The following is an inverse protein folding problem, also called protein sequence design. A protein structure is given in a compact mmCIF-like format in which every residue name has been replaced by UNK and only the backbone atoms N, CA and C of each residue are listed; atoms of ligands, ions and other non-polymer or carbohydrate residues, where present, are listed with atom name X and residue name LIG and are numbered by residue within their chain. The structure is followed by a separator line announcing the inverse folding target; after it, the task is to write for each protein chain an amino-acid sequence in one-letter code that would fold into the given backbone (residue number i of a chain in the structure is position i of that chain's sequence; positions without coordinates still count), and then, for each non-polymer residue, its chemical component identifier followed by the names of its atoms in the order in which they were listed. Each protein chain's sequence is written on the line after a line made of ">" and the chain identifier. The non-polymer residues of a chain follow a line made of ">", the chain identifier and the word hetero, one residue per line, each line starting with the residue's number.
data_IF_555658001064
#
_entry.id   IF_555658001064
#
_cell.length_a   1.000
_cell.length_b   1.000
_cell.length_c   1.000
_cell.angle_alpha   90.00
_cell.angle_beta   90.00
_cell.angle_gamma   90.00
#
_symmetry.space_group_name_H-M   'P 1'
#
loop_
_entity.id
_entity.type
_entity.pdbx_description
1 polymer ?
#
# COMPACT_ATOMS: atom_id res chain seq x y z
N UNK A 1 -10.91 -21.87 10.37
CA UNK A 1 -10.18 -21.06 10.51
C UNK A 1 -10.39 -19.63 9.34
N UNK A 2 -11.29 -20.06 8.49
CA UNK A 2 -11.53 -19.10 6.97
C UNK A 2 -11.76 -17.87 7.41
N UNK A 3 -12.56 -18.16 8.42
CA UNK A 3 -13.03 -16.97 8.74
C UNK A 3 -11.70 -15.59 8.83
N UNK A 4 -11.29 -16.15 9.90
CA UNK A 4 -10.37 -15.17 10.59
C UNK A 4 -8.97 -14.89 9.80
N UNK A 5 -8.81 -15.96 8.63
CA UNK A 5 -7.70 -15.47 7.90
C UNK A 5 -7.99 -14.21 6.56
N UNK A 6 -8.86 -14.70 6.07
CA UNK A 6 -9.98 -14.20 5.38
C UNK A 6 -9.60 -12.18 5.87
N UNK A 7 -10.63 -12.47 7.07
CA UNK A 7 -10.56 -10.77 7.90
C UNK A 7 -9.22 -10.32 7.67
N UNK A 8 -7.74 -10.81 8.59
CA UNK A 8 -6.37 -10.35 8.51
C UNK A 8 -5.93 -10.07 7.30
N UNK A 9 -6.31 -10.88 6.19
CA UNK A 9 -5.49 -9.94 4.97
C UNK A 9 -6.39 -9.46 4.29
N UNK A 10 -7.75 -8.88 4.56
CA UNK A 10 -8.50 -7.78 4.02
C UNK A 10 -7.97 -6.55 5.16
N UNK A 11 -8.24 -7.23 6.08
CA UNK A 11 -7.50 -5.75 7.37
C UNK A 11 -6.37 -4.91 6.79
N UNK A 12 -5.10 -5.55 6.28
CA UNK A 12 -4.50 -4.98 6.20
C UNK A 12 -4.19 -4.23 4.89
N UNK A 13 -5.18 -4.73 3.78
CA UNK A 13 -5.38 -4.22 2.58
C UNK A 13 -6.51 -2.54 2.36
N UNK A 14 -7.44 -3.10 3.33
CA UNK A 14 -8.72 -1.74 3.61
C UNK A 14 -7.84 -0.91 5.03
N UNK A 15 -6.77 -1.33 5.09
CA UNK A 15 -6.03 -0.10 6.19
C UNK A 15 -5.93 1.21 5.53
N UNK A 16 -5.58 0.75 4.10
CA UNK A 16 -4.98 1.48 3.26
C UNK A 16 -6.32 2.59 3.01
N UNK A 17 -5.66 4.00 2.99
CA UNK A 17 -7.37 5.07 2.94
C UNK A 17 -7.11 5.19 1.03
N UNK A 18 -6.13 5.16 0.27
CA UNK A 18 -6.08 5.25 -1.13
C UNK A 18 -7.09 3.87 -1.59
N UNK A 19 -7.09 2.72 -0.43
CA UNK A 19 -8.01 1.99 -1.05
C UNK A 19 -9.44 1.52 -0.79
N UNK A 20 -9.46 2.35 0.36
CA UNK A 20 -11.26 2.69 1.06
C UNK A 20 -11.96 3.66 0.07
N UNK A 21 -10.69 4.53 -0.68
CA UNK A 21 -11.41 5.47 -1.64
C UNK A 21 -12.07 5.32 -3.34
N UNK A 22 -11.21 3.96 -3.57
CA UNK A 22 -11.09 3.40 -4.76
C UNK A 22 -12.40 2.40 -4.39
N UNK A 23 -12.21 1.89 -3.13
CA UNK A 23 -13.50 0.65 -3.57
C UNK A 23 -14.49 1.20 -1.94
N UNK A 24 -15.42 1.99 -2.18
CA UNK A 24 -15.84 2.40 -0.95
C UNK A 24 -16.79 1.54 -0.24
N UNK A 25 -17.26 1.07 -1.31
CA UNK A 25 -18.69 -0.52 -0.95
C UNK A 25 -18.34 -1.37 -0.52
N UNK A 26 -16.90 -2.00 -0.68
CA UNK A 26 -16.20 -3.16 -0.07
C UNK A 26 -15.70 -2.57 1.56
N UNK A 27 -15.41 -1.30 1.34
CA UNK A 27 -14.96 -0.65 2.71
C UNK A 27 -15.91 -1.19 3.62
N UNK A 28 -17.45 -0.24 3.21
CA UNK A 28 -18.15 -0.18 4.28
C UNK A 28 -18.60 -1.49 4.68
N UNK A 29 -18.54 -2.48 3.54
CA UNK A 29 -18.72 -4.30 3.94
C UNK A 29 -17.69 -4.84 4.78
N UNK A 30 -16.24 -4.25 4.59
CA UNK A 30 -15.47 -4.91 5.64
C UNK A 30 -15.78 -4.37 7.18
N UNK A 31 -15.75 -2.97 6.99
CA UNK A 31 -16.00 -2.37 8.55
C UNK A 31 -17.48 -3.06 9.05
N UNK A 32 -18.26 -3.29 8.61
CA UNK A 32 -19.08 -4.13 9.46
C UNK A 32 -19.27 -5.45 9.87
N UNK A 33 -18.18 -6.44 8.83
CA UNK A 33 -17.26 -7.47 9.44
C UNK A 33 -16.15 -7.02 10.31
N UNK A 34 -15.80 -5.98 10.39
CA UNK A 34 -14.59 -6.11 11.08
C UNK A 34 -15.32 -5.64 12.64
N UNK A 35 -16.74 -4.91 12.88
CA UNK A 35 -17.32 -4.61 13.80
C UNK A 35 -17.25 -5.97 14.43
N UNK A 36 -18.71 -6.71 13.73
CA UNK A 36 -18.58 -7.63 14.33
C UNK A 36 -17.92 -8.95 14.58
N UNK A 37 -16.76 -9.36 13.85
CA UNK A 37 -15.44 -9.77 14.48
C UNK A 37 -14.88 -9.28 15.64
N UNK A 38 -14.52 -7.86 15.91
CA UNK A 38 -14.26 -6.98 16.85
C UNK A 38 -14.68 -7.43 18.26
N UNK A 39 -16.16 -7.65 17.77
CA UNK A 39 -17.49 -7.57 19.04
C UNK A 39 -17.02 -9.20 19.57
N UNK A 40 -17.42 -10.30 18.99
CA UNK A 40 -17.00 -11.41 19.17
C UNK A 40 -16.02 -12.19 19.86
N UNK A 41 -14.36 -11.55 19.31
CA UNK A 41 -13.28 -11.48 19.89
C UNK A 41 -13.54 -10.95 21.75
N UNK A 42 -14.17 -9.89 21.20
CA UNK A 42 -14.57 -9.29 22.78
C UNK A 42 -14.94 -10.07 23.81
N UNK A 43 -16.27 -11.12 23.33
CA UNK A 43 -17.13 -11.83 24.23
C UNK A 43 -16.36 -13.19 24.57
N UNK A 44 -15.25 -13.34 23.71
CA UNK A 44 -14.42 -14.72 23.52
C UNK A 44 -13.41 -14.28 24.86
N UNK A 45 -12.87 -13.22 24.53
CA UNK A 45 -11.30 -12.78 26.05
C UNK A 45 -12.48 -12.71 27.45
N UNK A 46 -13.67 -12.42 27.21
CA UNK A 46 -14.21 -11.89 28.81
C UNK A 46 -14.90 -13.71 28.94
N UNK A 47 -14.48 -14.76 28.29
CA UNK A 47 -15.79 -16.16 28.77
C UNK A 47 -14.07 -17.30 27.53
N UNK A 48 -12.96 -17.02 28.24
CA UNK A 48 -12.14 -18.07 27.51
C UNK A 48 -12.36 -19.74 27.50
N UNK A 49 -13.66 -20.25 28.26
CA UNK A 49 -13.82 -21.36 28.21
C UNK A 49 -14.45 -21.51 26.21
N UNK A 50 -13.67 -22.39 25.69
CA UNK A 50 -13.59 -22.78 24.18
C UNK A 50 -15.54 -23.03 24.17
N UNK A 51 -15.64 -24.11 24.90
CA UNK A 51 -17.10 -24.40 24.49
C UNK A 51 -18.08 -24.08 25.04
N UNK A 52 -17.87 -22.90 26.19
CA UNK A 52 -19.32 -21.73 26.66
C UNK A 52 -18.81 -20.76 25.55
N UNK A 53 -17.33 -20.27 24.82
CA UNK A 53 -17.59 -19.18 23.92
C UNK A 53 -18.00 -19.58 22.69
N UNK A 54 -17.98 -21.11 22.47
CA UNK A 54 -18.77 -21.78 21.00
C UNK A 54 -20.15 -21.85 20.87
N UNK A 55 -20.60 -22.05 21.76
CA UNK A 55 -22.09 -22.31 22.14
C UNK A 55 -23.07 -21.23 21.85
N UNK A 56 -22.47 -19.77 22.10
CA UNK A 56 -22.93 -18.73 21.98
C UNK A 56 -24.57 -18.89 21.10
N UNK A 57 -25.74 -18.62 21.35
CA UNK A 57 -26.78 -18.24 20.02
C UNK A 57 -26.68 -17.47 19.26
N UNK A 58 -26.85 -17.76 17.95
CA UNK A 58 -26.59 -16.65 16.57
C UNK A 58 -24.91 -16.94 16.17
N UNK A 59 -23.63 -17.45 16.78
CA UNK A 59 -22.91 -17.03 16.77
C UNK A 59 -22.47 -17.88 15.10
N UNK A 60 -22.86 -19.05 15.12
CA UNK A 60 -23.06 -19.85 13.92
C UNK A 60 -23.11 -18.84 12.55
N UNK A 61 -24.70 -18.42 12.58
CA UNK A 61 -24.84 -17.35 11.62
C UNK A 61 -24.21 -16.50 11.76
N UNK A 62 -23.67 -15.68 12.69
CA UNK A 62 -23.31 -14.51 12.14
C UNK A 62 -21.52 -14.98 11.36
N UNK A 63 -20.93 -15.52 11.70
CA UNK A 63 -19.91 -16.05 11.13
C UNK A 63 -20.33 -16.59 9.77
N UNK A 64 -21.31 -17.49 9.60
CA UNK A 64 -21.66 -18.08 8.22
C UNK A 64 -22.04 -16.47 7.05
N UNK A 65 -22.32 -15.37 7.48
CA UNK A 65 -22.91 -14.17 7.42
C UNK A 65 -21.38 -13.52 6.89
N UNK A 66 -20.86 -13.57 7.68
CA UNK A 66 -19.49 -12.57 7.46
C UNK A 66 -18.27 -13.61 6.75
N UNK A 67 -18.36 -14.58 6.63
CA UNK A 67 -17.89 -15.51 5.54
C UNK A 67 -18.67 -14.74 4.30
N UNK A 68 -19.76 -15.14 3.80
CA UNK A 68 -20.07 -14.66 2.85
C UNK A 68 -19.84 -13.44 2.45
N UNK A 69 -19.58 -12.17 3.42
CA UNK A 69 -19.49 -10.84 2.95
C UNK A 69 -18.01 -10.56 2.97
N UNK A 70 -17.32 -11.36 3.58
CA UNK A 70 -16.09 -11.52 3.11
C UNK A 70 -15.71 -11.66 1.77
N UNK A 71 -16.02 -13.35 1.33
CA UNK A 71 -16.31 -13.87 0.07
C UNK A 71 -16.34 -12.67 -1.14
N UNK A 72 -17.66 -12.13 -1.15
CA UNK A 72 -17.64 -11.12 -1.65
C UNK A 72 -17.32 -10.05 -1.75
N UNK A 73 -16.30 -9.65 -0.83
CA UNK A 73 -15.42 -8.43 -1.08
C UNK A 73 -14.05 -8.91 -1.55
N UNK A 74 -13.57 -9.99 -1.54
CA UNK A 74 -12.21 -10.65 -2.32
C UNK A 74 -13.07 -10.98 -3.65
N UNK A 75 -13.95 -11.03 -4.32
CA UNK A 75 -14.48 -11.37 -5.41
C UNK A 75 -13.96 -9.60 -6.10
N UNK A 76 -15.22 -8.77 -5.32
CA UNK A 76 -15.18 -7.36 -5.70
C UNK A 76 -13.48 -6.54 -5.80
N UNK A 77 -12.41 -7.04 -5.35
CA UNK A 77 -11.34 -6.85 -5.04
C UNK A 77 -10.35 -7.60 -6.43
N UNK A 78 -10.82 -8.88 -6.55
CA UNK A 78 -9.92 -9.68 -7.36
C UNK A 78 -10.50 -8.71 -9.04
N UNK A 79 -11.38 -8.44 -9.29
CA UNK A 79 -12.23 -7.75 -10.90
C UNK A 79 -11.94 -6.48 -10.16
N UNK A 80 -11.84 -5.78 -9.32
CA UNK A 80 -10.44 -3.80 -9.39
C UNK A 80 -9.70 -4.44 -9.68
N UNK A 81 -8.20 -5.36 -8.91
CA UNK A 81 -7.30 -5.64 -10.02
C UNK A 81 -7.07 -6.23 -11.02
N UNK A 82 -7.75 -6.99 -11.55
CA UNK A 82 -7.82 -7.58 -13.05
C UNK A 82 -7.96 -6.03 -13.93
N UNK A 83 -9.28 -5.18 -13.47
CA UNK A 83 -9.92 -4.12 -14.15
C UNK A 83 -8.27 -3.26 -14.45
N UNK A 84 -7.60 -3.20 -13.32
CA UNK A 84 -5.82 -2.09 -13.60
C UNK A 84 -5.38 -2.89 -14.34
N UNK A 85 -4.92 -4.37 -14.57
CA UNK A 85 -3.75 -5.32 -15.15
C UNK A 85 -4.67 -5.51 -16.93
N UNK A 86 -5.71 -4.66 -17.17
CA UNK A 86 -6.40 -4.80 -18.60
C UNK A 86 -5.89 -2.93 -18.74
N UNK A 87 -6.02 -2.20 -18.45
CA UNK A 87 -5.63 -0.73 -18.43
C UNK A 87 -4.07 -0.67 -18.66
N UNK A 88 -3.16 -1.47 -17.94
CA UNK A 88 -1.42 -1.99 -17.82
C UNK A 88 -1.53 -2.99 -18.01
N UNK A 89 -1.34 -3.87 -19.03
CA UNK A 89 -0.61 -5.29 -18.96
C UNK A 89 0.21 -5.88 -18.34
N UNK A 90 1.75 -4.44 -17.95
CA UNK A 90 2.83 -4.73 -17.24
C UNK A 90 2.33 -5.59 -16.06
N UNK A 91 1.01 -5.29 -15.33
CA UNK A 91 0.87 -5.89 -14.36
C UNK A 91 0.36 -7.30 -14.02
N UNK A 92 0.54 -7.69 -15.25
CA UNK A 92 0.09 -9.20 -14.85
C UNK A 92 1.53 -9.91 -14.61
N UNK A 93 3.09 -9.35 -14.72
CA UNK A 93 4.07 -9.71 -14.48
C UNK A 93 3.78 -9.56 -12.45
N UNK A 94 3.29 -8.84 -11.77
CA UNK A 94 2.81 -8.53 -10.20
C UNK A 94 2.13 -9.77 -10.26
N UNK A 95 2.62 -10.14 -8.76
CA UNK A 95 1.43 -10.99 -7.92
C UNK A 95 0.29 -9.85 -7.25
N UNK A 96 -0.94 -10.16 -7.20
CA UNK A 96 -1.83 -9.94 -6.57
C UNK A 96 -1.36 -8.73 -5.31
N UNK A 97 -0.58 -9.27 -4.49
CA UNK A 97 -0.09 -8.88 -3.42
C UNK A 97 0.77 -7.10 -3.29
N UNK A 98 1.49 -7.92 -4.29
CA UNK A 98 2.89 -6.38 -5.17
C UNK A 98 1.76 -5.40 -5.65
N UNK A 99 0.81 -5.60 -6.68
CA UNK A 99 -0.17 -4.64 -7.31
C UNK A 99 -0.42 -4.00 -6.34
N UNK A 100 -1.51 -4.77 -4.87
CA UNK A 100 -1.66 -4.31 -4.18
C UNK A 100 -0.43 -2.82 -3.09
N UNK A 101 0.25 -3.38 -3.35
CA UNK A 101 1.48 -2.81 -2.73
C UNK A 101 1.71 -1.10 -3.81
N UNK A 102 1.81 -1.27 -4.75
CA UNK A 102 1.23 -0.53 -5.17
C UNK A 102 0.43 0.98 -5.41
N UNK A 103 -0.53 -0.31 -5.47
CA UNK A 103 -1.93 0.71 -5.26
C UNK A 103 -2.55 1.46 -3.99
N UNK A 104 -2.10 1.06 -2.99
CA UNK A 104 -1.97 1.71 -1.45
C UNK A 104 -1.42 2.77 -1.34
N UNK A 105 0.09 3.01 -2.35
CA UNK A 105 0.67 3.84 -2.20
C UNK A 105 1.13 4.86 -3.54
N UNK A 106 -0.11 5.01 -4.20
CA UNK A 106 -0.20 6.06 -5.17
C UNK A 106 0.39 7.56 -5.35
N UNK A 107 0.51 7.71 -4.02
CA UNK A 107 1.33 9.28 -3.76
C UNK A 107 2.54 9.06 -3.56
N UNK A 108 3.09 7.84 -3.55
CA UNK A 108 4.89 8.01 -3.19
C UNK A 108 5.66 7.02 -4.83
N UNK A 109 5.96 8.11 -5.48
CA UNK A 109 6.50 7.51 -7.06
C UNK A 109 7.61 6.61 -6.15
N UNK A 110 7.92 6.61 -5.52
CA UNK A 110 9.11 6.05 -5.27
C UNK A 110 8.96 4.85 -4.40
N UNK A 111 7.91 4.49 -4.18
CA UNK A 111 6.88 2.73 -3.86
C UNK A 111 7.53 2.20 -4.68
N UNK A 112 7.35 2.23 -6.22
CA UNK A 112 7.22 1.19 -7.63
C UNK A 112 8.20 1.02 -7.79
N UNK A 113 9.34 1.11 -7.23
CA UNK A 113 11.05 1.02 -7.74
C UNK A 113 11.16 -0.81 -7.52
N UNK A 114 10.76 -1.21 -6.18
CA UNK A 114 11.40 -3.10 -6.35
C UNK A 114 10.40 -3.32 -7.41
N UNK A 115 9.43 -3.04 -7.71
CA UNK A 115 8.22 -3.94 -8.29
C UNK A 115 8.66 -3.26 -10.46
N UNK A 116 9.23 -2.82 -10.48
CA UNK A 116 9.77 -1.60 -11.33
C UNK A 116 10.62 -2.66 -12.72
N UNK A 117 11.59 -3.83 -12.18
CA UNK A 117 12.35 -4.76 -12.50
C UNK A 117 11.49 -6.07 -12.93
N UNK A 118 10.31 -6.10 -12.70
CA UNK A 118 9.08 -7.06 -12.93
C UNK A 118 8.55 -6.93 -13.93
N UNK A 119 8.41 -5.31 -14.31
CA UNK A 119 7.30 -5.13 -15.10
C UNK A 119 7.96 -4.67 -16.78
N UNK A 120 9.32 -4.37 -16.22
CA UNK A 120 10.32 -3.64 -17.78
C UNK A 120 11.35 -4.63 -17.54
N UNK A 121 12.06 -5.42 -18.35
CA UNK A 121 13.26 -5.74 -18.31
C UNK A 121 14.62 -5.28 -18.78
N UNK A 122 14.00 -4.04 -19.00
CA UNK A 122 15.09 -2.69 -19.55
C UNK A 122 15.60 -1.82 -18.39
N UNK A 123 14.61 -2.05 -17.57
CA UNK A 123 14.52 -1.09 -16.37
C UNK A 123 14.40 -1.54 -15.17
N UNK A 124 15.67 -1.07 -14.26
CA UNK A 124 16.11 -1.68 -13.03
C UNK A 124 15.59 -0.44 -12.10
N UNK A 125 15.75 0.59 -12.25
CA UNK A 125 15.07 2.23 -11.58
C UNK A 125 15.21 3.14 -12.14
N UNK A 126 14.37 3.71 -11.28
CA UNK A 126 14.38 5.57 -12.02
C UNK A 126 14.85 6.14 -10.94
N UNK A 127 15.26 7.57 -11.59
CA UNK A 127 15.83 8.39 -10.95
C UNK A 127 14.90 9.73 -11.14
N UNK A 128 14.79 9.70 -9.65
CA UNK A 128 13.63 11.35 -9.12
C UNK A 128 14.31 12.52 -8.79
N UNK A 129 13.89 13.71 -9.99
CA UNK A 129 14.65 14.80 -9.46
C UNK A 129 14.46 15.19 -8.09
N UNK A 130 15.76 16.04 -7.46
CA UNK A 130 15.64 16.85 -6.57
C UNK A 130 15.53 17.97 -6.79
N UNK A 131 14.47 18.66 -6.32
CA UNK A 131 14.44 20.26 -6.20
C UNK A 131 15.49 20.72 -5.33
N UNK A 132 15.84 21.85 -6.18
CA UNK A 132 16.90 22.58 -5.28
C UNK A 132 16.37 23.10 -4.21
N UNK A 133 17.13 23.72 -3.26
CA UNK A 133 16.56 24.58 -1.97
C UNK A 133 16.55 25.67 -2.28
N UNK A 134 15.03 26.11 -1.80
CA UNK A 134 15.00 28.04 -2.19
C UNK A 134 15.69 28.63 -1.89
N UNK A 135 16.42 29.22 -3.18
CA UNK A 135 17.45 30.37 -3.13
C UNK A 135 17.08 31.37 -2.34
N UNK A 136 17.59 31.45 -0.76
CA UNK A 136 17.73 32.38 0.46
C UNK A 136 18.96 31.77 1.02
N UNK A 137 20.08 32.36 1.06
CA UNK A 137 21.05 33.38 0.38
C UNK A 137 22.33 33.71 -0.34
N UNK A 138 21.87 34.07 -1.59
CA UNK A 138 23.48 34.11 -1.98
C UNK A 138 23.35 36.04 -1.44
N UNK A 139 23.70 36.15 -0.22
CA UNK A 139 23.60 37.47 0.54
C UNK A 139 25.29 37.78 0.73
N UNK A 140 26.25 38.85 0.26
CA UNK A 140 27.68 39.34 0.44
C UNK A 140 28.33 39.08 1.72
N UNK A 141 29.52 38.83 1.79
CA UNK A 141 30.37 39.31 2.31
C UNK A 141 30.97 38.15 3.70
N UNK A 142 32.77 38.59 3.65
CA UNK A 142 34.08 37.31 4.34
C UNK A 142 33.68 37.38 5.68
N UNK A 143 34.90 36.14 6.41
CA UNK A 143 34.79 36.09 7.19
C UNK A 143 34.88 34.52 7.68
N UNK A 144 36.23 33.90 7.96
CA UNK A 144 36.79 32.86 8.66
C UNK A 144 36.19 32.73 9.95
N UNK A 145 35.26 31.19 9.54
CA UNK A 145 35.51 30.33 10.64
C UNK A 145 34.42 29.01 10.46
N UNK A 146 35.24 27.56 10.56
CA UNK A 146 34.52 26.32 10.49
C UNK A 146 33.67 26.15 11.56
N UNK A 147 31.86 25.56 11.39
CA UNK A 147 31.97 24.44 12.61
C UNK A 147 31.69 23.23 11.87
N UNK A 148 31.79 21.86 12.62
CA UNK A 148 30.99 20.89 12.33
C UNK A 148 29.88 20.46 12.62
N UNK A 149 29.29 20.56 11.53
CA UNK A 149 27.72 19.32 11.81
C UNK A 149 27.14 19.22 10.40
N UNK A 150 27.30 17.77 10.16
CA UNK A 150 26.41 17.67 8.85
C UNK A 150 25.01 17.56 9.08
N UNK A 151 24.14 18.47 9.03
CA UNK A 151 22.90 18.86 9.14
C UNK A 151 22.36 18.24 7.98
N UNK A 152 21.65 17.09 8.08
CA UNK A 152 20.54 16.11 7.32
C UNK A 152 19.83 17.72 6.26
N UNK A 153 20.38 17.71 4.84
CA UNK A 153 19.69 18.19 4.09
C UNK A 153 18.02 17.40 4.21
N UNK A 154 17.18 18.44 4.26
CA UNK A 154 15.97 17.27 3.83
C UNK A 154 15.51 17.52 2.72
N UNK A 155 15.77 16.44 1.74
CA UNK A 155 15.75 16.62 0.22
C UNK A 155 14.39 16.13 0.18
N UNK A 156 13.77 17.54 -0.54
CA UNK A 156 12.74 17.50 -0.95
C UNK A 156 12.65 17.07 -1.79
N UNK A 157 11.91 15.08 -2.34
CA UNK A 157 12.22 14.39 -3.29
C UNK A 157 10.09 14.83 -4.74
N UNK A 158 11.27 15.31 -5.70
CA UNK A 158 10.55 15.56 -6.36
C UNK A 158 9.88 14.26 -7.01
N UNK A 159 8.42 14.53 -8.10
CA UNK A 159 8.01 13.58 -8.18
C UNK A 159 8.36 13.30 -9.85
N UNK A 160 9.09 13.92 -10.47
CA UNK A 160 9.59 13.92 -11.60
C UNK A 160 10.60 12.97 -12.18
N UNK A 161 10.25 12.35 -12.88
CA UNK A 161 11.78 11.27 -13.04
C UNK A 161 12.41 11.79 -14.26
N UNK A 162 13.36 11.59 -13.94
CA UNK A 162 14.45 12.38 -14.84
C UNK A 162 15.75 11.81 -15.41
N UNK A 163 15.51 10.27 -15.22
CA UNK A 163 15.98 9.04 -15.96
C UNK A 163 15.59 7.90 -16.03
N UNK A 164 16.26 7.23 -16.34
CA UNK A 164 15.84 5.14 -16.59
C UNK A 164 17.02 4.82 -16.01
N UNK A 165 17.07 4.05 -15.55
CA UNK A 165 18.02 3.25 -15.19
C UNK A 165 18.76 1.38 -15.62
N UNK A 166 19.22 1.00 -16.04
CA UNK A 166 19.09 -0.15 -16.64
C UNK A 166 19.90 -1.13 -15.72
N UNK A 167 19.66 -2.80 -15.92
CA UNK A 167 19.86 -3.60 -15.15
C UNK A 167 21.59 -3.24 -15.31
N UNK A 168 21.77 -3.08 -16.50
CA UNK A 168 23.64 -2.78 -16.83
C UNK A 168 24.46 -1.55 -16.28
N UNK A 169 23.45 -0.78 -15.40
CA UNK A 169 23.59 0.52 -14.93
C UNK A 169 23.82 1.51 -15.99
N UNK A 170 23.35 1.52 -16.76
CA UNK A 170 23.49 2.49 -18.07
C UNK A 170 22.53 3.54 -17.43
N UNK A 171 22.40 4.80 -17.47
CA UNK A 171 21.59 5.89 -17.68
C UNK A 171 20.73 6.38 -19.06
N UNK A 172 19.79 6.41 -19.22
CA UNK A 172 18.54 6.62 -19.75
C UNK A 172 18.06 7.84 -19.50
N UNK A 173 19.11 9.17 -19.96
CA UNK A 173 17.60 10.91 -19.39
C UNK A 173 16.43 11.01 -19.75
N UNK A 174 15.48 10.85 -19.58
CA UNK A 174 14.33 11.54 -19.72
C UNK A 174 13.62 12.87 -19.43
N UNK A 175 13.93 13.71 -20.48
CA UNK A 175 14.29 15.09 -20.88
C UNK A 175 15.70 15.32 -21.51
N UNK A 176 15.85 16.65 -22.22
CA UNK A 176 16.66 17.35 -23.00
C UNK A 176 17.02 18.09 -22.02
#
# INVERSE_FOLDING_TARGET
>A
MTCQRNWLYLESIFSAPDIQRQLPAEAKMFMTVDKSWKEIMRKVVRLPNAMRAATQPGLLETFQNNNALLDQIQKCLEAYLESKCVVFPRFYFLSNDELLEILSQTRNPHAVQPHLQKCFDAIASLEFGSAPPPAQALGDAAGTERPSSASKVVETKTNDIIAMVSPEKEKVPLGK
#
